data_IF_617533532944
#
_entry.id   IF_617533532944
#
_cell.length_a   1.000
_cell.length_b   1.000
_cell.length_c   1.000
_cell.angle_alpha   90.00
_cell.angle_beta   90.00
_cell.angle_gamma   90.00
#
_symmetry.space_group_name_H-M   'P 1'
#
loop_
_entity.id
_entity.type
_entity.pdbx_description
1 polymer ?
#
# COMPACT_ATOMS: atom_id res chain seq x y z
N UNK A 1 2.20 -39.86 -24.29
CA UNK A 1 1.66 -38.66 -23.82
C UNK A 1 2.32 -38.09 -22.78
N UNK A 2 3.01 -36.54 -23.38
CA UNK A 2 4.13 -36.38 -22.29
C UNK A 2 3.04 -35.19 -21.06
N UNK A 3 3.66 -35.57 -19.43
CA UNK A 3 2.65 -34.46 -18.54
C UNK A 3 3.10 -33.41 -18.86
N UNK A 4 2.31 -32.32 -19.59
CA UNK A 4 3.08 -31.04 -19.53
C UNK A 4 2.40 -30.97 -17.80
N UNK A 5 3.19 -30.86 -16.77
CA UNK A 5 3.51 -30.47 -15.41
C UNK A 5 3.82 -28.98 -15.56
N UNK A 6 2.33 -28.70 -15.27
CA UNK A 6 2.20 -26.92 -14.97
C UNK A 6 3.23 -26.82 -13.88
N UNK A 7 4.04 -25.72 -13.71
CA UNK A 7 4.75 -25.45 -12.33
C UNK A 7 3.38 -24.80 -11.26
N UNK A 8 3.29 -25.50 -10.22
CA UNK A 8 2.24 -24.86 -9.04
C UNK A 8 3.77 -24.39 -8.59
N UNK A 9 3.58 -23.13 -8.81
CA UNK A 9 4.52 -22.20 -7.89
C UNK A 9 3.36 -21.80 -6.57
N UNK A 10 3.46 -22.26 -5.62
CA UNK A 10 2.84 -22.05 -4.38
C UNK A 10 3.94 -20.62 -4.15
N UNK A 11 3.29 -19.21 -4.53
CA UNK A 11 3.78 -18.15 -4.85
C UNK A 11 4.44 -18.31 -2.92
N UNK A 12 5.73 -17.64 -2.62
CA UNK A 12 6.15 -17.28 -1.46
C UNK A 12 5.66 -15.94 -1.00
N UNK A 13 4.90 -15.47 0.15
CA UNK A 13 4.23 -14.69 -0.01
C UNK A 13 5.15 -13.56 1.48
N UNK A 14 4.73 -12.50 1.41
CA UNK A 14 5.44 -11.71 2.40
C UNK A 14 4.56 -12.03 3.51
N UNK A 15 5.21 -11.11 5.07
CA UNK A 15 4.78 -11.97 6.17
C UNK A 15 3.20 -11.22 6.21
N UNK A 16 2.66 -10.16 5.30
CA UNK A 16 1.14 -9.49 5.30
C UNK A 16 0.59 -10.39 3.85
N UNK A 17 0.98 -11.34 3.53
CA UNK A 17 0.20 -12.27 2.57
C UNK A 17 0.30 -11.88 0.79
N UNK A 18 1.24 -10.72 0.79
CA UNK A 18 1.37 -10.10 -0.86
C UNK A 18 2.03 -11.35 -1.40
N UNK A 19 1.72 -12.03 -2.52
CA UNK A 19 2.42 -13.37 -3.34
C UNK A 19 3.72 -12.10 -3.40
N UNK A 20 4.91 -13.15 -4.01
CA UNK A 20 5.78 -12.78 -4.84
C UNK A 20 5.88 -13.31 -6.20
N UNK A 21 6.46 -12.18 -6.77
CA UNK A 21 6.23 -12.55 -7.83
C UNK A 21 7.34 -13.63 -8.50
N UNK A 22 7.18 -14.21 -9.90
CA UNK A 22 7.62 -15.45 -10.30
C UNK A 22 8.93 -14.84 -10.99
N UNK A 23 9.89 -15.07 -10.33
CA UNK A 23 11.48 -14.74 -11.27
C UNK A 23 11.38 -15.47 -12.33
N UNK A 24 11.40 -15.01 -13.83
CA UNK A 24 11.61 -15.45 -14.92
C UNK A 24 13.03 -15.36 -15.53
N UNK A 25 14.00 -16.77 -14.91
CA UNK A 25 15.49 -16.97 -15.08
C UNK A 25 15.18 -17.29 -16.44
N UNK A 26 14.83 -18.18 -17.36
CA UNK A 26 14.93 -18.46 -18.37
C UNK A 26 13.51 -18.31 -19.38
N UNK A 27 13.96 -17.40 -20.32
CA UNK A 27 12.37 -16.96 -20.91
C UNK A 27 11.48 -18.60 -21.56
N UNK A 28 12.66 -19.56 -21.75
CA UNK A 28 11.81 -20.67 -22.53
C UNK A 28 11.30 -21.20 -22.05
N UNK A 29 11.22 -21.41 -20.78
CA UNK A 29 10.65 -22.00 -19.48
C UNK A 29 9.25 -21.67 -19.17
N UNK A 30 9.05 -20.72 -19.68
CA UNK A 30 7.04 -20.25 -20.01
C UNK A 30 6.90 -19.86 -21.20
N UNK A 31 7.62 -19.87 -22.21
CA UNK A 31 7.32 -19.65 -23.31
C UNK A 31 8.76 -20.34 -24.58
N UNK A 32 7.68 -21.50 -24.37
CA UNK A 32 8.05 -22.13 -25.68
C UNK A 32 7.83 -22.46 -27.31
N UNK A 33 6.68 -21.68 -27.29
CA UNK A 33 6.43 -21.37 -28.57
C UNK A 33 5.83 -20.11 -28.93
N UNK A 34 5.30 -19.80 -30.16
CA UNK A 34 5.04 -18.21 -30.55
C UNK A 34 3.66 -18.12 -30.05
N UNK A 35 2.91 -18.76 -30.08
CA UNK A 35 1.41 -19.30 -29.33
C UNK A 35 1.39 -18.90 -28.10
N UNK A 36 2.05 -19.33 -27.25
CA UNK A 36 2.59 -19.17 -25.78
C UNK A 36 2.88 -17.06 -25.54
N UNK A 37 3.47 -16.52 -26.28
CA UNK A 37 3.84 -15.69 -25.92
C UNK A 37 3.04 -14.49 -25.46
N UNK A 38 1.77 -14.35 -26.13
CA UNK A 38 0.50 -13.46 -25.80
C UNK A 38 -0.06 -14.01 -24.71
N UNK A 39 -0.68 -15.09 -23.98
CA UNK A 39 -1.22 -15.22 -22.65
C UNK A 39 -0.39 -15.50 -21.92
N UNK A 40 0.89 -15.50 -22.00
CA UNK A 40 2.04 -14.82 -21.04
C UNK A 40 2.22 -13.90 -20.38
N UNK A 41 2.10 -13.02 -21.56
CA UNK A 41 2.34 -11.05 -21.67
C UNK A 41 0.89 -10.54 -20.94
N UNK A 42 -0.26 -11.11 -21.43
CA UNK A 42 -1.68 -11.25 -20.84
C UNK A 42 -1.37 -11.53 -19.39
N UNK A 43 -1.01 -12.55 -18.60
CA UNK A 43 -0.88 -13.01 -17.46
C UNK A 43 0.09 -12.01 -16.27
N UNK A 44 1.25 -11.65 -17.04
CA UNK A 44 2.17 -10.49 -16.64
C UNK A 44 1.53 -9.23 -16.34
N UNK A 45 0.58 -8.68 -17.15
CA UNK A 45 -0.16 -7.48 -17.46
C UNK A 45 -1.18 -7.70 -16.30
N UNK A 46 -1.72 -8.68 -16.17
CA UNK A 46 -2.80 -9.01 -15.05
C UNK A 46 -2.18 -8.86 -13.45
N UNK A 47 -0.84 -9.27 -13.52
CA UNK A 47 -0.37 -9.42 -12.08
C UNK A 47 0.21 -8.26 -11.50
N UNK A 48 1.11 -7.17 -12.56
CA UNK A 48 1.09 -5.83 -12.20
C UNK A 48 0.26 -5.00 -12.31
N UNK A 49 -1.26 -5.21 -12.69
CA UNK A 49 -2.49 -4.52 -12.47
C UNK A 49 -2.62 -4.45 -10.78
N UNK A 50 -2.60 -5.69 -10.51
CA UNK A 50 -2.80 -5.98 -8.82
C UNK A 50 -1.90 -5.86 -8.30
N UNK A 51 -0.59 -5.58 -8.85
CA UNK A 51 0.37 -5.12 -7.37
C UNK A 51 0.25 -3.73 -7.71
N UNK A 52 0.02 -2.87 -8.44
CA UNK A 52 -0.34 -1.48 -8.72
C UNK A 52 -1.75 -1.30 -8.09
N UNK A 53 -2.27 -2.13 -7.86
CA UNK A 53 -3.91 -1.43 -6.73
C UNK A 53 -3.57 -2.31 -5.55
N UNK A 54 -3.05 -2.90 -5.46
CA UNK A 54 -2.33 -2.85 -3.74
C UNK A 54 -1.53 -1.88 -3.58
N UNK A 55 -0.86 -1.48 -4.51
CA UNK A 55 0.39 -0.21 -4.09
C UNK A 55 -0.42 0.93 -3.86
N UNK A 56 -1.82 1.43 -4.83
CA UNK A 56 -2.40 2.58 -4.29
C UNK A 56 -3.02 2.90 -3.13
N UNK A 57 -3.59 1.02 -2.33
CA UNK A 57 -4.71 1.39 -1.43
C UNK A 57 -3.26 1.57 -0.22
N UNK A 58 -1.94 0.79 -0.57
CA UNK A 58 -1.26 0.79 1.28
C UNK A 58 -0.38 2.47 1.11
N UNK A 59 -0.58 3.04 -0.41
CA UNK A 59 0.05 4.24 -0.02
C UNK A 59 -1.27 5.06 0.42
N UNK A 60 -2.41 4.79 0.36
CA UNK A 60 -3.47 5.69 0.83
C UNK A 60 -3.50 5.65 1.93
N UNK A 61 -3.35 4.59 2.50
CA UNK A 61 -3.22 3.87 3.80
C UNK A 61 -2.40 4.65 4.82
N UNK A 62 -0.97 4.56 4.45
CA UNK A 62 0.12 5.30 4.81
C UNK A 62 0.34 6.59 4.93
N UNK A 63 -0.59 7.27 3.71
CA UNK A 63 -0.99 9.05 3.85
C UNK A 63 -1.76 9.56 4.80
N UNK A 64 -3.24 8.39 5.44
CA UNK A 64 -3.84 8.83 6.22
C UNK A 64 -3.70 8.27 7.33
N UNK A 65 -2.18 7.57 7.81
CA UNK A 65 -1.79 7.53 8.73
C UNK A 65 -0.48 8.62 9.41
N UNK A 66 0.25 8.85 8.02
CA UNK A 66 1.05 10.29 8.20
C UNK A 66 0.66 11.70 8.74
N UNK A 67 -0.77 11.28 8.08
CA UNK A 67 -1.41 12.53 8.67
C UNK A 67 -2.03 13.01 10.08
N UNK A 68 -2.51 11.60 10.65
CA UNK A 68 -3.05 11.48 11.87
C UNK A 68 -2.16 11.70 12.98
N UNK A 69 -0.89 10.92 12.49
CA UNK A 69 -0.20 10.04 13.61
C UNK A 69 0.81 11.46 14.37
N UNK A 70 0.87 12.92 13.83
CA UNK A 70 0.79 14.08 14.58
C UNK A 70 -0.02 14.64 15.12
N UNK A 71 -1.19 14.16 14.80
CA UNK A 71 -2.36 14.57 15.52
C UNK A 71 -2.92 13.86 17.22
N UNK A 72 -2.13 12.62 16.58
CA UNK A 72 -2.54 11.83 18.23
C UNK A 72 -0.58 12.20 18.90
N UNK A 73 -0.01 12.55 18.78
CA UNK A 73 1.36 13.04 19.38
C UNK A 73 1.05 14.71 19.77
N UNK A 74 0.73 15.22 19.38
CA UNK A 74 0.67 16.60 20.11
C UNK A 74 -0.72 16.18 21.02
N UNK A 75 -1.48 15.54 20.85
CA UNK A 75 -2.56 15.21 21.37
C UNK A 75 -2.34 14.95 23.12
N UNK A 76 -1.68 13.42 22.72
CA UNK A 76 -0.69 13.17 23.88
C UNK A 76 0.59 14.03 24.81
N UNK A 77 1.27 14.78 23.94
CA UNK A 77 2.12 16.20 24.67
C UNK A 77 1.47 16.43 25.46
N UNK A 78 -0.60 17.27 25.16
CA UNK A 78 -0.93 17.85 26.25
C UNK A 78 -1.65 17.38 27.08
N UNK A 79 -1.90 15.92 26.70
CA UNK A 79 -2.21 15.37 28.23
C UNK A 79 -1.14 14.81 29.29
N UNK A 80 -0.24 14.62 28.61
CA UNK A 80 1.15 14.73 29.17
C UNK A 80 1.52 16.06 30.05
N UNK A 81 1.09 17.23 29.47
CA UNK A 81 1.09 18.60 29.59
C UNK A 81 0.70 18.87 30.89
N UNK A 82 -0.85 18.65 30.75
CA UNK A 82 -1.84 18.79 31.81
C UNK A 82 -1.50 17.97 33.08
N UNK A 83 -1.18 16.75 33.00
CA UNK A 83 -0.99 15.61 34.13
C UNK A 83 0.50 15.83 34.66
N UNK A 84 1.50 16.57 34.18
CA UNK A 84 2.80 16.90 34.71
C UNK A 84 2.27 17.87 35.40
N UNK A 85 1.09 19.41 34.84
CA UNK A 85 1.46 20.14 36.07
C UNK A 85 0.18 19.89 37.26
N UNK A 86 -0.64 18.95 37.22
CA UNK A 86 -1.56 18.37 38.40
C UNK A 86 -0.60 17.96 39.31
N UNK A 87 0.66 16.81 38.75
CA UNK A 87 1.17 16.24 39.66
C UNK A 87 1.96 17.40 40.41
N UNK A 88 2.36 18.11 40.15
CA UNK A 88 3.71 19.31 40.26
C UNK A 88 2.56 20.23 40.87
N UNK A 89 1.37 20.24 41.15
CA UNK A 89 0.78 21.39 41.75
C UNK A 89 1.20 23.00 41.28
N UNK A 90 1.46 23.13 40.06
CA UNK A 90 1.53 24.09 38.97
C UNK A 90 0.85 25.48 39.23
N UNK A 91 1.65 26.44 39.10
CA UNK A 91 0.08 27.61 39.07
C UNK A 91 -0.42 27.80 38.39
N UNK A 92 -1.86 28.38 37.93
CA UNK A 92 -2.80 28.12 37.09
C UNK A 92 -2.52 28.68 35.60
N UNK A 93 -2.85 27.52 34.59
CA UNK A 93 -2.35 28.14 33.43
C UNK A 93 -3.05 29.17 32.92
N UNK A 94 -2.51 30.34 32.10
CA UNK A 94 -3.54 30.95 31.52
C UNK A 94 -3.21 30.64 30.40
N UNK A 95 -3.93 30.84 29.53
CA UNK A 95 -4.07 30.25 27.91
C UNK A 95 -5.32 30.73 26.95
N UNK A 96 -5.25 30.82 25.38
CA UNK A 96 -6.33 31.22 25.03
C UNK A 96 -6.99 30.22 24.12
N UNK A 97 -8.33 30.25 24.74
CA UNK A 97 -9.30 28.93 23.60
C UNK A 97 -9.40 29.96 22.78
N UNK A 98 -9.61 28.63 21.27
CA UNK A 98 -10.05 28.95 20.28
C UNK A 98 -11.94 28.37 20.56
N UNK A 99 -12.64 29.51 20.28
CA UNK A 99 -13.97 29.95 20.16
C UNK A 99 -14.76 29.51 18.86
N UNK A 100 -13.59 30.41 17.88
CA UNK A 100 -13.54 30.06 16.23
C UNK A 100 -12.86 30.55 15.55
N UNK A 101 -12.48 30.38 14.50
CA UNK A 101 -11.18 30.33 13.65
C UNK A 101 -10.61 32.07 13.95
N UNK A 102 -11.22 32.95 14.42
CA UNK A 102 -10.29 34.38 14.56
C UNK A 102 -10.66 34.56 15.83
N UNK A 103 -11.54 34.15 16.56
CA UNK A 103 -12.24 34.28 18.00
C UNK A 103 -11.78 33.73 18.48
N UNK A 104 -11.14 34.61 20.19
CA UNK A 104 -10.22 33.71 21.35
C UNK A 104 -10.47 34.30 22.66
N UNK A 105 -10.41 33.28 23.60
CA UNK A 105 -11.20 33.75 24.86
C UNK A 105 -9.91 33.66 25.79
N UNK A 106 -9.36 34.30 26.26
CA UNK A 106 -8.62 34.15 27.49
C UNK A 106 -9.07 33.36 29.02
N UNK A 107 -8.46 32.29 29.31
CA UNK A 107 -9.10 31.59 30.34
C UNK A 107 -7.83 31.06 31.48
N UNK A 108 -8.32 30.92 32.56
CA UNK A 108 -7.30 30.50 33.24
C UNK A 108 -7.76 28.65 33.94
N UNK A 109 -7.13 28.03 33.78
CA UNK A 109 -7.15 26.45 34.13
C UNK A 109 -6.09 26.35 35.53
N UNK A 110 -7.02 26.07 36.67
CA UNK A 110 -6.66 25.55 37.54
C UNK A 110 -6.17 24.04 37.28
N UNK A 111 -4.85 23.90 37.57
CA UNK A 111 -4.29 22.24 37.97
C UNK A 111 -5.19 21.17 38.47
N UNK A 112 -5.96 21.91 39.30
CA UNK A 112 -6.83 20.90 40.50
C UNK A 112 -8.24 20.49 39.77
N UNK A 113 -8.71 21.54 38.74
CA UNK A 113 -10.17 20.79 38.17
C UNK A 113 -9.48 20.15 36.73
N UNK A 114 -8.33 19.37 36.76
CA UNK A 114 -7.46 19.08 35.22
C UNK A 114 -7.98 17.39 36.08
N UNK A 115 -8.72 16.62 35.95
CA UNK A 115 -9.28 15.46 36.43
C UNK A 115 -9.25 14.21 35.36
N UNK A 116 -10.12 14.96 34.51
CA UNK A 116 -10.19 14.31 33.24
C UNK A 116 -10.61 15.07 31.84
N UNK A 117 -9.86 14.46 30.96
CA UNK A 117 -10.12 15.15 29.36
C UNK A 117 -10.71 14.75 28.50
N UNK A 118 -11.61 14.97 27.70
CA UNK A 118 -12.73 15.00 26.84
C UNK A 118 -12.31 14.83 25.38
N UNK A 119 -12.08 13.50 24.88
CA UNK A 119 -11.85 12.74 23.55
C UNK A 119 -12.64 12.57 22.60
N UNK A 120 -12.56 13.22 21.28
CA UNK A 120 -13.92 13.08 20.29
C UNK A 120 -13.41 11.90 19.53
N UNK A 121 -14.01 10.74 19.57
CA UNK A 121 -14.17 9.44 19.03
C UNK A 121 -14.29 9.36 17.64
N UNK A 122 -15.41 10.16 17.26
CA UNK A 122 -16.00 10.40 15.96
C UNK A 122 -17.26 10.00 15.98
N UNK A 123 -18.17 9.51 14.68
CA UNK A 123 -19.25 9.22 14.90
C UNK A 123 -20.40 10.54 15.97
N UNK A 124 -20.09 11.76 15.73
CA UNK A 124 -21.17 12.40 17.12
C UNK A 124 -20.86 11.63 18.11
N UNK A 125 -19.81 11.39 18.54
CA UNK A 125 -19.15 10.32 20.16
C UNK A 125 -18.01 11.14 20.72
N UNK A 126 -18.35 12.18 21.85
CA UNK A 126 -17.62 12.58 22.91
C UNK A 126 -17.13 11.97 24.17
N UNK A 127 -16.25 11.27 24.73
CA UNK A 127 -16.25 10.84 26.07
C UNK A 127 -15.20 11.53 26.88
N UNK A 128 -15.33 11.67 28.10
CA UNK A 128 -14.46 11.90 29.25
C UNK A 128 -13.87 10.87 29.81
N UNK A 129 -12.19 11.44 29.73
CA UNK A 129 -11.30 9.84 29.96
C UNK A 129 -10.28 10.73 31.11
N UNK A 130 -10.41 9.87 32.64
CA UNK A 130 -9.29 10.71 33.13
C UNK A 130 -8.19 10.41 32.73
N UNK A 131 -7.12 11.77 32.87
CA UNK A 131 -5.50 11.58 32.67
C UNK A 131 -5.00 10.46 32.60
N UNK A 132 -4.52 9.69 33.19
CA UNK A 132 -3.88 8.36 33.40
C UNK A 132 -4.22 7.10 32.41
N UNK A 133 -6.02 7.46 31.92
CA UNK A 133 -6.40 6.71 30.90
C UNK A 133 -6.44 7.13 29.72
N UNK A 134 -6.24 8.24 29.70
CA UNK A 134 -6.28 8.85 28.53
C UNK A 134 -4.86 8.55 27.48
N UNK A 135 -3.76 8.82 28.50
CA UNK A 135 -2.65 8.93 28.14
C UNK A 135 -2.64 7.51 27.84
N UNK A 136 -2.75 6.62 28.38
CA UNK A 136 -2.14 4.96 28.41
C UNK A 136 -2.97 4.75 27.02
N UNK A 137 -4.04 4.84 26.10
CA UNK A 137 -4.84 4.89 25.53
C UNK A 137 -4.62 5.59 24.15
N UNK A 138 -4.35 6.69 24.56
CA UNK A 138 -3.23 7.62 23.34
C UNK A 138 -1.94 6.94 22.94
N UNK A 139 -1.06 6.47 24.26
CA UNK A 139 0.32 5.95 23.66
C UNK A 139 -0.15 4.73 22.85
N UNK A 140 -0.82 3.89 23.25
CA UNK A 140 -1.15 2.28 22.45
C UNK A 140 -1.67 2.89 21.32
N UNK A 141 -2.47 3.75 21.21
CA UNK A 141 -3.06 4.11 19.72
C UNK A 141 -1.85 4.42 19.09
N UNK A 142 -0.96 5.33 19.31
CA UNK A 142 0.02 5.96 18.75
C UNK A 142 1.05 5.42 18.51
N UNK A 143 1.73 3.99 19.09
CA UNK A 143 2.26 2.99 18.84
C UNK A 143 1.64 1.84 17.96
N UNK A 144 0.24 1.85 17.93
CA UNK A 144 -0.04 0.62 17.09
C UNK A 144 0.10 1.69 15.26
N UNK A 145 -0.32 2.73 15.66
CA UNK A 145 -0.44 3.70 14.24
C UNK A 145 1.07 3.52 13.05
N UNK A 146 1.99 4.29 14.85
CA UNK A 146 3.37 3.64 14.33
C UNK A 146 3.67 2.36 13.71
N UNK A 147 3.36 1.48 14.30
CA UNK A 147 3.52 -0.03 13.59
C UNK A 147 2.97 -0.06 12.39
N UNK A 148 1.49 0.14 11.95
CA UNK A 148 1.44 0.21 10.99
C UNK A 148 1.34 0.98 9.80
N UNK A 149 1.59 2.36 10.05
CA UNK A 149 2.83 3.01 9.22
C UNK A 149 4.19 2.44 8.62
N UNK A 150 4.83 1.85 9.44
CA UNK A 150 5.76 1.01 9.43
C UNK A 150 5.79 -0.22 8.22
N UNK A 151 4.86 -0.93 8.49
CA UNK A 151 4.08 -1.89 8.24
C UNK A 151 3.97 -1.90 6.32
N UNK A 152 3.09 -0.62 6.55
CA UNK A 152 2.75 0.06 5.22
C UNK A 152 4.23 0.23 4.74
N UNK A 153 5.23 1.01 4.58
CA UNK A 153 6.24 1.35 4.25
C UNK A 153 6.77 0.58 3.76
N UNK A 154 7.20 -0.91 4.32
CA UNK A 154 7.63 -1.69 4.19
C UNK A 154 6.67 -2.87 3.05
N UNK A 155 5.39 -3.31 3.39
CA UNK A 155 4.91 -3.32 1.97
C UNK A 155 4.62 -2.25 0.93
N UNK A 156 4.89 -1.47 0.80
CA UNK A 156 5.27 -0.51 -0.31
C UNK A 156 6.60 -0.90 -0.92
N UNK A 157 7.63 -1.12 -0.38
CA UNK A 157 8.94 -0.67 -0.95
C UNK A 157 8.70 -2.36 -1.80
N UNK A 158 8.29 -3.55 -1.06
CA UNK A 158 8.15 -5.21 -1.05
C UNK A 158 7.17 -4.48 -3.02
N UNK A 159 6.00 -4.14 -2.72
CA UNK A 159 5.22 -3.97 -4.19
C UNK A 159 5.95 -3.24 -5.41
N UNK A 160 6.89 -2.37 -5.31
CA UNK A 160 7.76 -1.76 -6.44
C UNK A 160 8.70 -2.69 -6.35
N UNK A 161 9.49 -3.39 -5.75
CA UNK A 161 10.01 -4.64 -6.25
C UNK A 161 9.69 -5.43 -7.31
N UNK A 162 8.28 -6.15 -6.24
CA UNK A 162 7.68 -7.16 -7.41
C UNK A 162 7.08 -6.29 -9.03
N UNK A 163 6.64 -5.09 -8.84
CA UNK A 163 6.42 -4.51 -10.20
C UNK A 163 7.49 -4.29 -10.85
N UNK A 164 9.11 -4.17 -10.54
CA UNK A 164 9.72 -3.75 -11.21
C UNK A 164 10.57 -5.52 -11.81
N UNK A 165 10.07 -6.51 -10.70
CA UNK A 165 10.28 -7.78 -11.28
C UNK A 165 9.71 -8.78 -12.38
N UNK A 166 8.39 -8.20 -12.37
CA UNK A 166 7.48 -8.11 -13.67
C UNK A 166 7.26 -7.35 -14.40
N UNK A 167 7.81 -6.05 -14.97
CA UNK A 167 8.51 -5.44 -15.85
C UNK A 167 9.27 -5.99 -16.61
N UNK A 168 10.49 -6.14 -15.77
CA UNK A 168 11.79 -7.25 -16.24
C UNK A 168 11.62 -8.49 -17.06
N UNK A 169 10.72 -9.37 -16.24
CA UNK A 169 10.06 -10.37 -17.12
C UNK A 169 9.24 -10.25 -18.18
N UNK A 170 8.66 -9.45 -18.22
CA UNK A 170 7.55 -8.92 -19.37
C UNK A 170 8.11 -8.54 -20.65
N UNK A 171 9.75 -7.23 -20.24
CA UNK A 171 10.47 -6.86 -21.37
C UNK A 171 11.46 -8.21 -21.42
N UNK A 172 12.09 -9.47 -20.95
CA UNK A 172 12.19 -10.95 -21.38
C UNK A 172 12.05 -11.26 -22.54
N UNK A 173 10.70 -11.40 -22.11
CA UNK A 173 9.43 -12.30 -22.76
C UNK A 173 9.41 -11.58 -24.55
N UNK A 174 9.19 -10.27 -24.71
CA UNK A 174 8.87 -9.61 -25.39
C UNK A 174 10.31 -9.65 -26.39
N UNK A 175 11.20 -8.93 -25.85
CA UNK A 175 12.48 -9.37 -26.31
C UNK A 175 12.90 -11.09 -27.07
N UNK A 176 12.33 -11.96 -26.70
CA UNK A 176 11.98 -13.25 -26.71
C UNK A 176 11.56 -13.04 -28.18
N UNK A 177 10.21 -12.87 -27.70
CA UNK A 177 9.34 -12.65 -29.03
C UNK A 177 10.30 -12.04 -30.57
N UNK A 178 10.76 -10.90 -30.08
CA UNK A 178 11.31 -10.08 -31.33
C UNK A 178 12.77 -11.14 -31.92
N UNK A 179 13.68 -11.58 -30.82
CA UNK A 179 14.42 -12.82 -31.93
C UNK A 179 13.95 -13.68 -32.65
N UNK A 180 13.01 -14.51 -31.89
CA UNK A 180 11.82 -15.51 -32.65
C UNK A 180 11.46 -14.82 -33.99
N UNK A 181 11.18 -14.04 -34.09
CA UNK A 181 10.46 -13.55 -35.32
C UNK A 181 11.12 -12.79 -36.31
N UNK A 182 12.67 -12.37 -35.70
CA UNK A 182 13.70 -12.19 -36.31
C UNK A 182 14.25 -13.31 -37.54
N UNK A 183 14.41 -14.51 -36.60
CA UNK A 183 14.88 -15.69 -37.16
C UNK A 183 13.83 -16.01 -38.06
N UNK A 184 12.75 -16.32 -37.70
CA UNK A 184 11.66 -16.69 -38.84
C UNK A 184 12.07 -15.95 -40.30
N UNK A 185 11.92 -14.65 -39.71
CA UNK A 185 12.15 -13.87 -41.30
C UNK A 185 13.28 -13.98 -42.29
N UNK A 186 14.65 -14.62 -41.26
CA UNK A 186 15.92 -14.89 -41.96
C UNK A 186 16.13 -16.44 -42.90
N UNK A 187 15.11 -17.11 -41.62
CA UNK A 187 14.94 -18.79 -41.90
C UNK A 187 14.22 -18.53 -43.81
N UNK A 188 12.97 -17.67 -43.94
CA UNK A 188 12.76 -17.83 -44.89
C UNK A 188 11.52 -18.74 -45.24
N UNK A 189 11.04 -18.98 -43.67
CA UNK A 189 9.46 -19.58 -43.36
C UNK A 189 8.31 -17.70 -43.34
N UNK A 190 8.46 -17.41 -45.14
CA UNK A 190 7.46 -16.58 -45.26
C UNK A 190 5.88 -16.77 -44.68
N UNK A 191 5.41 -15.95 -44.70
CA UNK A 191 3.58 -15.87 -43.85
C UNK A 191 2.62 -17.39 -44.44
N UNK A 192 2.34 -18.21 -44.29
CA UNK A 192 1.31 -19.19 -44.70
C UNK A 192 0.38 -19.16 -43.61
N UNK A 193 -0.53 -17.93 -43.29
CA UNK A 193 -1.44 -17.96 -42.32
C UNK A 193 -2.46 -16.56 -41.83
N UNK A 194 -2.18 -16.05 -43.15
CA UNK A 194 -3.44 -15.07 -43.35
C UNK A 194 -3.84 -14.56 -45.18
N UNK A 195 -4.51 -15.57 -45.31
CA UNK A 195 -5.37 -15.29 -46.69
C UNK A 195 -6.53 -16.42 -46.83
N UNK A 196 -6.91 -16.41 -45.59
CA UNK A 196 -8.75 -17.18 -45.52
C UNK A 196 -9.35 -16.51 -44.89
N UNK A 197 -9.36 -15.43 -45.32
CA UNK A 197 -10.57 -14.18 -44.62
C UNK A 197 -11.29 -13.04 -45.99
N UNK A 198 -11.26 -13.72 -47.02
CA UNK A 198 -11.71 -12.84 -47.92
C UNK A 198 -12.85 -13.83 -48.82
N UNK A 199 -14.06 -13.77 -48.48
CA UNK A 199 -15.19 -14.74 -48.85
C UNK A 199 -15.63 -13.68 -50.41
N UNK A 200 -15.81 -15.39 -51.43
CA UNK A 200 -16.25 -14.48 -52.31
C UNK A 200 -17.54 -13.83 -52.65
N UNK A 201 -17.50 -12.88 -53.20
CA UNK A 201 -18.55 -12.05 -53.49
C UNK A 201 -19.67 -12.74 -54.54
N UNK A 202 -21.12 -12.69 -54.53
CA UNK A 202 -21.81 -12.79 -55.69
C UNK A 202 -22.95 -14.13 -56.54
N UNK A 203 -23.97 -14.00 -55.49
CA UNK A 203 -25.05 -14.08 -56.76
C UNK A 203 -26.20 -14.18 -55.70
#
# INVERSE_FOLDING_TARGET
MADKKTPTINPETNPRGIPVAPFVDNVTDYVSTRADVEPTLRSFQEMISKYQFMEVNTQRRAAGLREKIPDIKKTLEMVKFLKMRRDNNADPLETNFELNDTLYARATVDPADTEEVYLWLGANVMLAYPIEEAETMLTEKLSTAELSLANCDEDLEFLREQITTMEVATARVYNWDVVQRRKDKVEGKGDEDDDTAKGPSGA
#
